data_IF_206804749992
#
_entry.id   IF_206804749992
#
_cell.length_a   1.000
_cell.length_b   1.000
_cell.length_c   1.000
_cell.angle_alpha   90.00
_cell.angle_beta   90.00
_cell.angle_gamma   90.00
#
_symmetry.space_group_name_H-M   'P 1'
#
loop_
_entity.id
_entity.type
_entity.pdbx_description
1 polymer ?
#
# COMPACT_ATOMS: atom_id res chain seq x y z
N UNK A 1 -13.76 9.84 3.97
CA UNK A 1 -12.48 9.19 3.27
C UNK A 1 -10.96 9.08 3.81
N UNK A 2 -10.34 8.36 4.51
CA UNK A 2 -9.16 8.24 4.71
C UNK A 2 -8.15 7.86 3.49
N UNK A 3 -7.42 8.40 2.85
CA UNK A 3 -6.25 8.12 1.71
C UNK A 3 -4.59 8.32 2.17
N UNK A 4 -4.30 7.02 2.29
CA UNK A 4 -2.99 7.51 2.91
C UNK A 4 -1.93 6.67 1.40
N UNK A 5 -1.20 7.49 0.90
CA UNK A 5 -0.22 7.31 -0.24
C UNK A 5 0.98 6.72 0.39
N UNK A 6 1.32 5.39 -0.08
CA UNK A 6 2.94 4.89 0.10
C UNK A 6 3.86 5.00 -1.15
N UNK A 7 4.59 5.35 -1.32
CA UNK A 7 6.05 4.77 -2.33
C UNK A 7 6.97 3.73 -1.78
N UNK A 8 6.88 2.89 -2.36
CA UNK A 8 7.31 1.28 -1.97
C UNK A 8 8.75 1.57 -2.39
N UNK A 9 9.25 2.50 -3.19
CA UNK A 9 10.89 2.40 -3.79
C UNK A 9 11.17 2.97 -2.46
N UNK A 10 10.59 4.16 -2.32
CA UNK A 10 11.09 4.65 -1.09
C UNK A 10 11.39 4.20 0.41
N UNK A 11 10.09 3.38 0.39
CA UNK A 11 9.35 2.73 1.87
C UNK A 11 9.53 1.16 1.46
N UNK A 12 10.73 0.65 1.22
CA UNK A 12 10.89 -0.87 0.94
C UNK A 12 11.20 -1.64 1.98
N UNK A 13 11.36 -1.31 3.22
CA UNK A 13 11.75 -1.71 4.44
C UNK A 13 10.71 -2.53 5.12
N UNK A 14 10.40 -3.88 5.77
CA UNK A 14 9.57 -4.81 6.68
C UNK A 14 9.37 -3.93 7.97
N UNK A 15 10.28 -2.74 8.27
CA UNK A 15 9.81 -2.28 9.93
C UNK A 15 8.31 -1.07 8.95
N UNK A 16 8.67 -0.26 7.91
CA UNK A 16 7.65 0.28 7.40
C UNK A 16 5.96 -0.37 7.38
N UNK A 17 6.41 -1.89 6.62
CA UNK A 17 5.19 -2.39 6.21
C UNK A 17 4.25 -3.35 7.56
N UNK A 18 5.51 -3.12 8.45
CA UNK A 18 4.66 -3.54 9.91
C UNK A 18 4.19 -2.50 10.75
N UNK A 19 4.69 -0.92 10.56
CA UNK A 19 3.89 -0.24 10.88
C UNK A 19 2.07 0.18 9.98
N UNK A 20 2.36 -0.30 9.01
CA UNK A 20 1.36 0.13 8.00
C UNK A 20 0.39 -1.15 7.98
N UNK A 21 0.94 -2.15 8.79
CA UNK A 21 0.23 -3.50 9.12
C UNK A 21 -1.27 -3.34 10.48
N UNK A 22 0.05 -2.29 11.32
CA UNK A 22 -0.33 -2.26 12.68
C UNK A 22 -1.10 -1.20 12.22
N UNK A 23 -1.14 -0.53 11.37
CA UNK A 23 -2.03 0.88 11.32
C UNK A 23 -3.46 0.66 10.53
N UNK A 24 -3.46 -0.61 9.91
CA UNK A 24 -4.58 -1.06 9.02
C UNK A 24 -5.91 -1.35 10.13
N UNK A 25 -5.68 -1.94 11.17
CA UNK A 25 -6.28 -2.25 12.00
C UNK A 25 -7.05 -1.18 12.77
N UNK A 26 -6.59 -0.19 12.66
CA UNK A 26 -7.61 0.66 13.42
C UNK A 26 -8.35 1.56 12.52
N UNK A 27 -9.25 2.15 13.17
CA UNK A 27 -10.54 2.61 12.25
C UNK A 27 -10.20 3.91 11.39
N UNK A 28 -10.40 3.96 10.43
CA UNK A 28 -10.91 5.41 9.85
C UNK A 28 -11.20 7.03 10.73
N UNK A 29 -9.88 7.67 10.58
CA UNK A 29 -10.00 8.83 10.77
C UNK A 29 -11.19 9.96 10.67
N UNK A 30 -11.46 9.30 8.93
CA UNK A 30 -12.63 10.42 8.71
C UNK A 30 -13.65 9.29 7.75
N UNK A 31 -14.75 9.16 7.93
CA UNK A 31 -15.60 8.64 6.87
C UNK A 31 -15.82 7.35 7.32
N UNK A 32 -15.84 6.19 6.62
CA UNK A 32 -16.42 4.51 6.46
C UNK A 32 -15.33 3.66 5.77
N UNK A 33 -14.14 4.89 5.42
CA UNK A 33 -12.90 3.84 4.39
C UNK A 33 -11.57 4.37 4.30
N UNK A 34 -10.79 3.57 4.68
CA UNK A 34 -9.44 3.65 4.73
C UNK A 34 -8.76 3.04 3.08
N UNK A 35 -7.91 4.27 2.24
CA UNK A 35 -7.56 3.51 1.46
C UNK A 35 -6.41 3.91 1.56
N UNK A 36 -4.92 2.79 0.60
CA UNK A 36 -4.02 2.94 1.17
C UNK A 36 -3.68 2.29 -0.54
N UNK A 37 -3.16 3.60 -1.41
CA UNK A 37 -2.14 3.65 -2.35
C UNK A 37 -0.98 3.07 -2.26
N UNK A 38 -0.47 1.84 -2.95
CA UNK A 38 0.99 1.53 -2.73
C UNK A 38 1.48 1.54 -4.03
N UNK A 39 2.24 2.54 -4.62
CA UNK A 39 3.05 3.54 -5.72
C UNK A 39 4.44 1.95 -6.04
N UNK A 40 4.53 1.58 -7.03
CA UNK A 40 5.38 0.55 -7.30
C UNK A 40 6.05 -0.51 -6.24
N UNK A 41 5.17 -0.67 -5.62
CA UNK A 41 4.63 -1.90 -4.88
C UNK A 41 5.36 -3.28 -5.23
N UNK A 42 6.16 -3.73 -6.25
CA UNK A 42 7.15 -4.83 -6.85
C UNK A 42 8.48 -4.29 -5.81
N UNK A 43 8.55 -2.81 -5.83
CA UNK A 43 9.94 -2.81 -5.48
C UNK A 43 10.26 -2.89 -3.82
N UNK A 44 9.24 -3.40 -3.24
CA UNK A 44 9.09 -3.76 -1.82
C UNK A 44 10.33 -4.91 -1.35
N UNK A 45 11.11 -5.01 -0.42
CA UNK A 45 12.05 -6.25 -0.51
C UNK A 45 10.85 -7.28 0.20
N UNK A 46 11.63 -8.78 -0.21
CA UNK A 46 10.86 -9.96 -0.15
C UNK A 46 10.45 -10.35 1.09
N UNK A 47 11.40 -9.66 2.46
CA UNK A 47 10.85 -10.18 3.71
C UNK A 47 9.44 -8.98 4.08
N UNK A 48 8.92 -7.85 3.38
CA UNK A 48 8.23 -6.47 3.52
C UNK A 48 7.05 -7.24 2.64
N UNK A 49 7.26 -7.71 1.34
CA UNK A 49 6.04 -8.59 0.95
C UNK A 49 5.79 -9.70 1.64
N UNK A 50 6.28 -10.92 2.38
CA UNK A 50 5.78 -11.49 2.69
C UNK A 50 5.21 -11.31 4.00
N UNK A 51 5.58 -10.32 4.94
CA UNK A 51 5.21 -9.68 5.83
C UNK A 51 3.89 -9.12 5.86
N UNK A 52 3.10 -8.46 4.61
CA UNK A 52 2.33 -7.80 4.19
C UNK A 52 0.97 -8.68 3.27
N UNK A 53 1.70 -9.97 2.81
CA UNK A 53 0.51 -10.69 2.24
C UNK A 53 -0.63 -10.90 2.75
N UNK A 54 -0.26 -11.84 4.13
CA UNK A 54 -1.59 -12.03 4.95
C UNK A 54 -2.44 -10.64 5.54
N UNK A 55 -1.93 -9.46 5.52
CA UNK A 55 -3.14 -8.14 5.37
C UNK A 55 -3.71 -8.11 3.76
N UNK A 56 -2.98 -8.54 3.00
CA UNK A 56 -3.69 -8.29 1.73
C UNK A 56 -4.72 -9.35 1.42
N UNK A 57 -4.44 -10.57 1.55
CA UNK A 57 -5.69 -12.05 1.67
C UNK A 57 -6.88 -11.69 2.15
N UNK A 58 -6.30 -10.89 3.70
CA UNK A 58 -7.74 -11.01 4.82
C UNK A 58 -7.23 -9.17 4.93
N UNK A 59 -8.01 -8.28 4.37
CA UNK A 59 -7.70 -6.78 4.85
C UNK A 59 -8.78 -6.66 5.96
N UNK A 60 -8.86 -5.57 6.69
CA UNK A 60 -10.10 -5.15 7.54
C UNK A 60 -11.38 -4.82 6.79
N UNK A 61 -12.74 -4.84 7.27
CA UNK A 61 -13.54 -4.59 6.28
C UNK A 61 -13.55 -3.12 6.02
N UNK A 62 -13.20 -2.36 6.74
CA UNK A 62 -13.12 -0.68 5.87
C UNK A 62 -11.70 -0.26 5.52
N UNK A 63 -10.77 -1.06 5.21
CA UNK A 63 -9.40 -1.17 4.46
C UNK A 63 -9.83 -1.56 3.14
N UNK A 64 -9.27 -0.68 2.12
CA UNK A 64 -9.02 -0.62 0.64
C UNK A 64 -7.82 -0.38 0.26
N UNK A 65 -6.94 -1.61 -0.26
CA UNK A 65 -5.77 -1.45 -0.92
C UNK A 65 -5.40 -1.67 -2.25
N UNK A 66 -4.81 -0.09 -2.92
CA UNK A 66 -5.03 -0.14 -4.58
C UNK A 66 -3.52 -0.29 -4.28
N UNK A 67 -2.92 -0.31 -5.88
CA UNK A 67 -1.52 -0.93 -6.18
C UNK A 67 -1.50 -0.44 -7.43
N UNK A 68 -0.61 0.93 -7.60
CA UNK A 68 -0.51 1.42 -8.82
C UNK A 68 1.10 1.39 -9.38
N UNK A 69 1.15 0.15 -10.49
CA UNK A 69 2.26 0.23 -10.81
C UNK A 69 3.30 1.30 -11.97
N UNK A 70 4.21 2.22 -11.58
CA UNK A 70 4.71 3.60 -12.31
C UNK A 70 5.46 2.68 -13.64
N UNK A 71 4.53 2.61 -14.14
CA UNK A 71 5.40 2.19 -15.57
C UNK A 71 4.90 3.74 -16.64
N UNK A 72 5.62 4.74 -16.88
CA UNK A 72 5.17 5.92 -17.61
C UNK A 72 5.77 5.47 -18.91
N UNK A 73 5.24 5.01 -19.50
CA UNK A 73 5.31 4.58 -21.53
C UNK A 73 4.71 4.74 -22.14
N UNK A 74 4.07 6.31 -22.44
CA UNK A 74 3.64 6.60 -23.69
C UNK A 74 4.03 8.01 -23.74
N UNK A 75 5.51 8.37 -23.62
CA UNK A 75 6.06 9.41 -24.93
C UNK A 75 5.79 8.43 -26.24
N UNK A 76 4.26 8.11 -27.11
CA UNK A 76 4.20 8.06 -27.79
C UNK A 76 3.34 9.23 -27.96
N UNK A 77 4.42 10.38 -28.69
CA UNK A 77 3.76 11.03 -30.20
C UNK A 77 4.81 12.42 -30.87
N UNK A 78 5.03 12.46 -31.70
CA UNK A 78 5.17 11.96 -33.21
C UNK A 78 6.43 11.85 -33.67
#
# INVERSE_FOLDING_TARGET
MDIIELDAASNRGIDEIRDIRDKVHFSPSQGRRKVYIIDEAHMLTDAASNAFLKTLEEPPDHVIFVSAPLKPTRSRRP
#
